data_IF_512742358256
#
_entry.id   IF_512742358256
#
_cell.length_a   1.000
_cell.length_b   1.000
_cell.length_c   1.000
_cell.angle_alpha   90.00
_cell.angle_beta   90.00
_cell.angle_gamma   90.00
#
_symmetry.space_group_name_H-M   'P 1'
#
loop_
_entity.id
_entity.type
_entity.pdbx_description
1 polymer ?
#
# COMPACT_ATOMS: atom_id res chain seq x y z
N UNK A 1 -16.89 -17.67 6.55
CA UNK A 1 -15.58 -17.56 7.28
C UNK A 1 -15.75 -16.73 8.18
N UNK A 2 -15.23 -16.46 9.47
CA UNK A 2 -15.13 -15.43 10.20
C UNK A 2 -14.04 -14.86 10.33
N UNK A 3 -14.10 -13.24 9.71
CA UNK A 3 -12.83 -12.77 9.43
C UNK A 3 -11.55 -12.81 10.78
N UNK A 4 -10.70 -13.00 10.35
CA UNK A 4 -9.54 -12.96 12.00
C UNK A 4 -9.23 -11.52 11.98
N UNK A 5 -9.77 -10.54 10.83
CA UNK A 5 -8.91 -9.34 10.97
C UNK A 5 -9.81 -8.41 11.75
N UNK A 6 -9.77 -7.68 12.41
CA UNK A 6 -10.17 -6.73 13.35
C UNK A 6 -10.29 -5.14 12.71
N UNK A 7 -11.27 -4.71 12.98
CA UNK A 7 -11.43 -2.90 12.73
C UNK A 7 -9.61 -2.50 13.15
N UNK A 8 -9.69 -3.18 14.27
CA UNK A 8 -8.18 -2.01 15.41
C UNK A 8 -7.18 -2.56 14.45
N UNK A 9 -7.03 -3.91 13.56
CA UNK A 9 -6.02 -4.24 12.93
C UNK A 9 -5.62 -3.37 11.57
N UNK A 10 -7.12 -3.37 10.76
CA UNK A 10 -7.02 -2.70 9.86
C UNK A 10 -6.47 -1.27 10.36
N UNK A 11 -6.97 -0.52 11.24
CA UNK A 11 -6.76 0.88 11.78
C UNK A 11 -4.94 0.84 11.83
N UNK A 12 -4.07 -0.28 12.47
CA UNK A 12 -3.01 -0.27 12.44
C UNK A 12 -2.33 -0.20 10.94
N UNK A 13 -2.93 -0.85 10.11
CA UNK A 13 -2.18 -0.96 8.88
C UNK A 13 -2.48 0.52 8.38
N UNK A 14 -3.68 1.25 8.46
CA UNK A 14 -3.69 2.55 7.83
C UNK A 14 -2.42 3.57 8.79
N UNK A 15 -2.60 3.13 9.47
CA UNK A 15 -1.29 4.02 10.92
C UNK A 15 -0.05 3.68 10.04
N UNK A 16 0.36 3.00 9.71
CA UNK A 16 1.14 2.24 9.28
C UNK A 16 1.94 2.61 7.85
N UNK A 17 0.44 2.57 6.92
CA UNK A 17 0.78 3.01 5.60
C UNK A 17 0.53 4.88 5.51
N UNK A 18 0.71 5.51 6.43
CA UNK A 18 1.01 7.16 6.23
C UNK A 18 2.33 6.81 6.46
N UNK A 19 3.45 5.72 6.96
CA UNK A 19 4.54 6.05 6.47
C UNK A 19 5.23 5.37 5.50
N UNK A 20 4.32 4.87 4.57
CA UNK A 20 4.78 4.24 3.47
C UNK A 20 5.82 4.73 2.42
N UNK A 21 6.16 5.85 2.71
CA UNK A 21 7.50 7.12 1.63
C UNK A 21 8.78 6.95 2.74
N UNK A 22 8.75 6.53 4.18
CA UNK A 22 9.86 7.26 4.67
C UNK A 22 11.15 6.17 4.88
N UNK A 23 10.95 4.98 3.83
CA UNK A 23 11.57 4.34 3.70
C UNK A 23 11.91 3.91 2.06
N UNK A 24 11.64 4.88 1.43
CA UNK A 24 12.06 5.01 -0.10
C UNK A 24 13.48 4.63 -0.09
N UNK A 25 14.10 3.65 -1.13
CA UNK A 25 15.32 3.49 -2.34
C UNK A 25 15.07 3.06 -3.74
N UNK A 26 16.01 3.60 -4.36
CA UNK A 26 15.72 3.46 -5.83
C UNK A 26 15.74 1.91 -6.34
N UNK A 27 16.13 1.30 -5.23
CA UNK A 27 15.89 -0.20 -5.78
C UNK A 27 14.93 -0.95 -5.92
N UNK A 28 14.07 -0.38 -4.81
CA UNK A 28 13.06 -1.40 -4.31
C UNK A 28 11.66 -0.33 -3.99
N UNK A 29 11.30 1.10 -4.58
CA UNK A 29 10.79 2.02 -3.82
C UNK A 29 10.23 1.68 -2.64
N UNK A 30 9.01 2.27 -2.91
CA UNK A 30 8.10 1.70 -1.52
C UNK A 30 7.71 0.56 -0.97
N UNK A 31 8.80 -0.59 -1.39
CA UNK A 31 8.50 -2.16 -0.80
C UNK A 31 8.80 -1.99 0.79
N UNK A 32 9.38 -1.55 1.06
CA UNK A 32 9.75 -1.50 2.53
C UNK A 32 8.25 -1.11 3.32
N UNK A 33 8.14 -0.18 3.11
CA UNK A 33 7.04 0.92 3.65
C UNK A 33 6.01 -0.01 3.37
N UNK A 34 5.85 -1.00 2.20
CA UNK A 34 4.15 -1.66 1.91
C UNK A 34 4.11 -3.13 3.26
N UNK A 35 5.63 -3.24 2.85
CA UNK A 35 5.85 -4.53 4.23
C UNK A 35 5.34 -3.92 5.46
N UNK A 36 6.30 -2.70 6.02
CA UNK A 36 5.99 -2.20 7.45
C UNK A 36 3.99 -2.69 7.39
N UNK A 37 3.45 -1.80 6.21
CA UNK A 37 2.03 -1.38 6.41
C UNK A 37 1.08 -2.76 6.62
N UNK A 38 1.73 -3.55 5.96
CA UNK A 38 0.99 -4.52 6.06
C UNK A 38 1.41 -6.04 7.42
N UNK A 39 2.50 -5.54 8.04
CA UNK A 39 3.03 -6.60 8.87
C UNK A 39 1.76 -7.04 10.20
N UNK A 40 1.13 -6.01 10.45
CA UNK A 40 0.29 -6.25 11.61
C UNK A 40 -0.66 -7.46 10.80
N UNK A 41 -0.80 -7.41 10.06
CA UNK A 41 -1.81 -8.97 9.14
C UNK A 41 -0.97 -9.62 9.37
N UNK A 42 0.19 -9.81 8.80
CA UNK A 42 1.45 -11.09 8.99
C UNK A 42 1.16 -11.94 9.79
N UNK A 43 1.66 -11.01 10.62
CA UNK A 43 1.86 -12.13 11.82
C UNK A 43 0.90 -12.73 12.62
N UNK A 44 -0.56 -11.87 12.66
CA UNK A 44 -1.39 -12.80 12.72
C UNK A 44 -2.03 -14.13 12.11
N UNK A 45 -2.28 -13.73 10.27
CA UNK A 45 -2.21 -14.72 9.48
C UNK A 45 -1.20 -16.19 10.05
N UNK A 46 -0.45 -15.50 10.06
CA UNK A 46 1.17 -16.39 10.20
C UNK A 46 1.15 -16.87 11.33
N UNK A 47 0.88 -16.50 12.19
CA UNK A 47 1.00 -16.94 14.07
C UNK A 47 1.62 -18.11 14.27
N UNK A 48 1.22 -19.07 13.60
CA UNK A 48 1.94 -20.12 14.00
C UNK A 48 2.42 -21.18 13.14
N UNK A 49 3.19 -19.82 11.97
CA UNK A 49 3.70 -20.50 10.71
C UNK A 49 4.92 -19.75 10.70
N UNK A 50 5.98 -19.69 11.36
CA UNK A 50 7.14 -18.66 10.67
C UNK A 50 7.48 -19.06 9.43
N UNK A 51 7.78 -20.05 8.50
CA UNK A 51 7.86 -20.13 6.89
C UNK A 51 7.17 -19.63 6.17
N UNK A 52 5.57 -19.64 6.68
CA UNK A 52 4.87 -19.09 6.06
C UNK A 52 4.86 -17.44 6.36
N UNK A 53 5.22 -16.90 6.96
CA UNK A 53 5.47 -15.42 7.67
C UNK A 53 6.76 -14.85 7.02
N UNK A 54 7.95 -15.57 6.60
CA UNK A 54 9.13 -15.59 6.12
C UNK A 54 8.73 -15.23 4.69
N UNK A 55 8.08 -15.96 4.21
CA UNK A 55 7.79 -16.06 2.56
C UNK A 55 6.86 -14.71 2.37
N UNK A 56 5.93 -14.42 3.06
CA UNK A 56 5.02 -13.58 3.21
C UNK A 56 5.69 -11.87 3.04
N UNK A 57 6.31 -12.33 3.90
CA UNK A 57 7.66 -11.00 4.05
C UNK A 57 8.04 -10.73 2.85
N UNK A 58 9.15 -12.02 2.22
CA UNK A 58 9.73 -11.55 1.50
C UNK A 58 9.34 -11.49 0.23
N UNK A 59 7.98 -11.97 0.27
CA UNK A 59 7.02 -11.49 -1.01
C UNK A 59 6.65 -10.28 -1.19
N UNK A 60 6.49 -9.47 -0.25
CA UNK A 60 5.96 -7.61 0.30
C UNK A 60 7.46 -6.93 0.05
N UNK A 61 8.47 -7.55 0.36
CA UNK A 61 9.51 -6.43 0.22
C UNK A 61 10.53 -6.81 -1.14
N UNK A 62 9.28 -7.51 -2.18
CA UNK A 62 9.90 -6.98 -3.83
C UNK A 62 9.48 -5.64 -4.13
N UNK A 63 9.94 -5.28 -4.98
CA UNK A 63 9.09 -4.17 -6.32
C UNK A 63 8.08 -3.54 -5.56
N UNK A 64 8.19 -2.51 -4.90
CA UNK A 64 6.53 -1.80 -5.12
C UNK A 64 6.74 -0.13 -5.19
N UNK A 65 6.21 -0.09 -6.73
CA UNK A 65 6.15 2.05 -6.52
C UNK A 65 4.53 2.66 -7.02
N UNK A 66 3.69 3.10 -6.49
CA UNK A 66 2.28 3.68 -7.25
C UNK A 66 2.11 4.85 -6.40
N UNK A 67 1.30 5.44 -6.99
CA UNK A 67 0.69 6.78 -6.14
C UNK A 67 0.41 6.49 -4.37
N UNK A 68 1.06 7.27 -3.82
CA UNK A 68 0.65 6.48 -1.88
C UNK A 68 -0.41 6.98 -1.86
N UNK A 69 -1.53 7.87 -1.64
CA UNK A 69 -2.33 7.86 -0.97
C UNK A 69 -3.66 7.29 -2.01
N UNK A 70 -3.43 7.00 -3.16
CA UNK A 70 -4.81 6.44 -3.76
C UNK A 70 -4.57 4.88 -3.92
N UNK A 71 -3.17 4.72 -5.24
CA UNK A 71 -3.17 3.40 -5.54
C UNK A 71 -2.59 2.29 -4.67
N UNK A 72 -1.85 3.00 -3.88
CA UNK A 72 -0.98 2.19 -2.71
C UNK A 72 -2.27 1.68 -1.47
N UNK A 73 -2.91 2.09 -1.31
CA UNK A 73 -4.51 2.23 -0.17
C UNK A 73 -5.11 1.03 -0.81
N UNK A 74 -5.57 1.12 -2.08
CA UNK A 74 -6.06 0.06 -2.79
C UNK A 74 -5.72 -0.74 -2.94
N UNK A 75 -4.31 -1.07 -3.46
CA UNK A 75 -3.88 -2.48 -3.20
C UNK A 75 -3.58 -2.95 -1.78
N UNK A 76 -3.44 -2.25 -1.19
CA UNK A 76 -3.07 -3.03 0.25
C UNK A 76 -3.97 -3.44 0.62
N UNK A 77 -5.52 -2.81 0.71
CA UNK A 77 -6.38 -3.60 0.86
C UNK A 77 -6.93 -4.50 0.33
N UNK A 78 -6.76 -4.92 -1.01
CA UNK A 78 -7.02 -6.19 -1.68
C UNK A 78 -6.20 -7.15 -1.20
N UNK A 79 -4.41 -6.81 -1.18
CA UNK A 79 -3.36 -7.51 -0.76
C UNK A 79 -4.06 -8.64 0.64
N UNK A 80 -4.40 -7.43 1.26
CA UNK A 80 -4.82 -7.65 3.06
C UNK A 80 -6.13 -8.64 3.39
N UNK A 81 -6.83 -8.82 2.03
CA UNK A 81 -7.64 -9.57 2.18
C UNK A 81 -7.54 -10.87 1.45
N UNK A 82 -6.68 -10.99 0.38
CA UNK A 82 -5.70 -12.26 -0.22
C UNK A 82 -4.95 -13.02 0.74
N UNK A 83 -4.38 -12.16 1.88
CA UNK A 83 -3.38 -12.72 2.84
C UNK A 83 -3.92 -13.44 3.50
N UNK A 84 -5.46 -12.51 3.89
CA UNK A 84 -6.22 -13.26 5.47
C UNK A 84 -6.47 -14.69 5.01
N UNK A 85 -7.07 -14.88 3.80
CA UNK A 85 -7.69 -16.24 2.79
C UNK A 85 -6.12 -16.79 2.41
N UNK A 86 -5.23 -16.74 2.91
CA UNK A 86 -3.96 -17.44 2.38
C UNK A 86 -3.92 -18.04 1.27
N UNK A 87 -4.94 -17.10 -0.06
CA UNK A 87 -4.63 -17.04 -1.38
C UNK A 87 -3.35 -17.70 -1.96
N UNK A 88 -3.21 -17.98 -3.12
CA UNK A 88 -1.93 -18.60 -3.91
C UNK A 88 -1.38 -17.41 -4.15
N UNK A 89 0.30 -17.71 -3.66
CA UNK A 89 1.44 -16.22 -3.48
C UNK A 89 1.46 -15.51 -4.95
N UNK A 90 1.15 -16.57 -5.82
CA UNK A 90 1.41 -15.68 -7.43
C UNK A 90 0.31 -15.03 -7.72
N UNK A 91 -1.04 -15.59 -7.67
CA UNK A 91 -1.81 -14.28 -7.37
C UNK A 91 -1.83 -12.91 -6.87
N UNK A 92 -1.36 -13.08 -5.71
CA UNK A 92 -1.02 -11.96 -4.82
C UNK A 92 0.38 -11.13 -5.59
N UNK A 93 0.91 -11.63 -5.83
CA UNK A 93 2.25 -11.01 -6.38
C UNK A 93 1.63 -10.27 -7.53
N UNK A 94 0.53 -11.30 -8.56
CA UNK A 94 0.16 -10.80 -10.13
C UNK A 94 -0.82 -9.38 -10.07
N UNK A 95 -1.62 -9.70 -8.73
CA UNK A 95 -2.47 -8.32 -8.48
C UNK A 95 -1.44 -6.98 -8.25
N UNK A 96 -0.81 -7.64 -7.31
CA UNK A 96 0.41 -6.53 -6.56
C UNK A 96 0.93 -5.46 -7.27
N UNK A 97 1.30 -6.34 -8.85
CA UNK A 97 2.18 -5.97 -9.65
C UNK A 97 1.49 -5.25 -10.76
N UNK A 98 0.41 -5.84 -11.23
CA UNK A 98 -0.56 -5.50 -12.27
C UNK A 98 -0.95 -4.56 -12.04
N UNK A 99 -1.69 -4.06 -10.41
CA UNK A 99 -2.55 -2.68 -10.28
C UNK A 99 -1.25 -1.37 -10.26
N UNK A 100 0.20 -1.74 -10.21
CA UNK A 100 1.19 -0.64 -9.88
C UNK A 100 0.74 0.55 -10.32
N UNK A 101 1.01 -0.12 -12.03
CA UNK A 101 1.23 1.34 -13.06
C UNK A 101 -0.58 2.12 -13.43
N UNK A 102 -1.66 1.05 -13.53
CA UNK A 102 -2.51 1.50 -13.93
C UNK A 102 -3.02 2.90 -12.53
N UNK A 103 -2.62 1.99 -11.50
CA UNK A 103 -3.03 3.04 -10.33
C UNK A 103 -2.16 4.51 -10.22
N UNK A 104 -0.87 4.26 -10.62
CA UNK A 104 -0.25 5.60 -10.71
C UNK A 104 -0.50 6.21 -11.60
N UNK A 105 -0.52 6.23 -12.77
CA UNK A 105 -1.49 7.14 -13.51
C UNK A 105 -2.76 7.41 -13.22
N UNK A 106 -3.74 7.11 -12.72
CA UNK A 106 -4.65 7.75 -12.21
C UNK A 106 -4.72 8.92 -11.35
N UNK A 107 -3.76 7.80 -9.65
CA UNK A 107 -3.77 8.94 -8.49
C UNK A 107 -2.29 10.05 -9.09
N UNK A 108 -1.26 10.22 -9.80
CA UNK A 108 -0.85 10.86 -10.54
C UNK A 108 -1.20 11.96 -11.25
N UNK A 109 -2.25 11.75 -11.77
CA UNK A 109 -2.95 12.29 -13.16
C UNK A 109 -4.02 13.39 -11.61
N UNK A 110 -4.58 12.50 -10.98
CA UNK A 110 -5.34 13.64 -9.72
C UNK A 110 -4.48 14.60 -9.04
N UNK A 111 -3.39 14.04 -8.62
CA UNK A 111 -2.26 15.01 -7.98
C UNK A 111 -1.98 16.15 -8.50
N UNK A 112 -1.11 16.12 -9.54
CA UNK A 112 -0.56 16.57 -10.43
C UNK A 112 -0.75 17.21 -11.18
N UNK A 113 -2.13 17.13 -11.98
CA UNK A 113 -2.42 17.81 -13.35
C UNK A 113 -3.95 18.12 -13.03
N UNK A 114 -5.19 17.70 -11.07
CA UNK A 114 -6.19 18.70 -11.10
C UNK A 114 -5.71 19.15 -10.07
N UNK A 115 -4.90 18.62 -8.61
CA UNK A 115 -5.43 19.05 -7.33
C UNK A 115 -3.83 20.18 -7.31
N UNK A 116 -2.88 19.95 -8.02
CA UNK A 116 -2.06 20.89 -7.93
C UNK A 116 -2.26 22.38 -8.22
N UNK A 117 -2.24 22.60 -9.63
CA UNK A 117 -2.93 23.49 -10.22
C UNK A 117 -3.78 24.45 -9.44
N UNK A 118 -5.38 23.56 -8.90
CA UNK A 118 -6.18 24.43 -7.71
C UNK A 118 -5.47 25.23 -6.94
N UNK A 119 -4.98 24.17 -6.03
CA UNK A 119 -4.40 24.76 -4.66
C UNK A 119 -3.58 25.72 -4.76
N UNK A 120 -2.54 25.98 -6.44
CA UNK A 120 -1.79 27.05 -6.39
C UNK A 120 -2.71 28.20 -7.10
N UNK A 121 -4.03 27.89 -7.70
CA UNK A 121 -5.02 29.40 -8.17
C UNK A 121 -5.22 30.05 -7.25
N UNK A 122 -6.04 29.11 -5.98
CA UNK A 122 -6.86 30.00 -4.98
C UNK A 122 -6.23 30.92 -4.78
N UNK A 123 -4.33 30.94 -4.20
CA UNK A 123 -3.89 31.89 -3.20
C UNK A 123 -3.82 33.43 -3.89
N UNK A 124 -3.37 32.72 -6.07
CA UNK A 124 -3.16 33.57 -6.74
C UNK A 124 -4.48 34.85 -6.48
N UNK A 125 -6.13 33.66 -6.78
CA UNK A 125 -7.07 34.73 -6.65
C UNK A 125 -7.61 35.73 -5.55
N UNK A 126 -7.14 35.31 -4.59
CA UNK A 126 -7.11 36.17 -2.88
C UNK A 126 -6.07 36.97 -2.94
N UNK A 127 -5.00 37.10 -3.78
CA UNK A 127 -3.97 38.35 -3.69
C UNK A 127 -2.60 38.10 -2.72
N UNK A 128 -2.69 36.80 -2.35
CA UNK A 128 -1.47 36.32 -1.62
C UNK A 128 -0.31 35.82 -2.41
N UNK A 129 0.45 36.60 -2.75
CA UNK A 129 1.13 36.58 -3.08
C UNK A 129 2.85 36.18 -2.27
#
# INVERSE_FOLDING_TARGET
>A
MESKITKKDLWQVFLNHLLLQISWSYERMQALGFAISISPILKKVYKDDPEGMKKALTRHMEFFNTCPNYGATVILGIVVALEEQKADPELIRGIKTGMMGPLAGIGDSMMFAILGPLLISIPSIYGFN
#
